data_IF_071240053115
#
_entry.id   IF_071240053115
#
_cell.length_a   1.000
_cell.length_b   1.000
_cell.length_c   1.000
_cell.angle_alpha   90.00
_cell.angle_beta   90.00
_cell.angle_gamma   90.00
#
_symmetry.space_group_name_H-M   'P 1'
#
loop_
_entity.id
_entity.type
_entity.pdbx_description
1 polymer ?
#
# COMPACT_ATOMS: atom_id res chain seq x y z
N UNK A 1 13.91 -6.96 2.66
CA UNK A 1 12.34 -6.96 3.81
C UNK A 1 10.98 -8.09 3.00
N UNK A 2 10.61 -6.63 1.60
CA UNK A 2 9.67 -6.94 0.72
C UNK A 2 9.89 -8.58 0.36
N UNK A 3 10.89 -9.23 0.04
CA UNK A 3 10.99 -10.43 -0.45
C UNK A 3 10.86 -11.73 0.97
N UNK A 4 11.02 -11.12 2.04
CA UNK A 4 10.82 -12.18 3.08
C UNK A 4 9.34 -12.38 3.46
N UNK A 5 8.15 -11.47 2.57
CA UNK A 5 7.18 -12.01 2.76
C UNK A 5 6.15 -12.78 1.80
N UNK A 6 6.94 -13.34 0.86
CA UNK A 6 7.02 -13.92 -0.77
C UNK A 6 5.95 -15.64 -0.06
N UNK A 7 6.80 -16.07 1.32
CA UNK A 7 6.13 -17.73 1.79
C UNK A 7 5.03 -17.16 2.13
N UNK A 8 3.94 -15.94 2.30
CA UNK A 8 2.52 -15.77 2.25
C UNK A 8 2.01 -16.36 1.83
N UNK A 9 0.99 -17.13 1.60
CA UNK A 9 -0.09 -17.86 0.69
C UNK A 9 -1.58 -16.89 0.60
N UNK A 10 -1.94 -16.97 -0.33
CA UNK A 10 -3.44 -16.21 -0.19
C UNK A 10 -4.45 -17.30 0.80
N UNK A 11 -5.08 -17.00 1.76
CA UNK A 11 -5.93 -18.00 1.92
C UNK A 11 -7.37 -17.70 1.39
N UNK A 12 -7.42 -17.00 0.46
CA UNK A 12 -8.95 -16.24 -0.02
C UNK A 12 -10.21 -16.04 0.77
N UNK A 13 -9.87 -15.91 1.72
CA UNK A 13 -10.78 -15.84 3.14
C UNK A 13 -10.73 -14.20 3.22
N UNK A 14 -11.41 -13.47 2.27
CA UNK A 14 -11.23 -11.63 2.20
C UNK A 14 -11.71 -10.73 3.03
N UNK A 15 -10.65 -10.16 3.77
CA UNK A 15 -10.85 -9.44 5.41
C UNK A 15 -11.62 -8.22 4.75
N UNK A 16 -11.97 -7.74 3.68
CA UNK A 16 -12.38 -6.49 3.39
C UNK A 16 -13.63 -6.27 2.96
N UNK A 17 -14.21 -7.58 3.05
CA UNK A 17 -15.73 -7.70 1.75
C UNK A 17 -15.66 -7.75 0.50
N UNK A 18 -14.74 -7.27 -0.16
CA UNK A 18 -14.90 -7.49 -1.84
C UNK A 18 -14.54 -9.63 -1.96
N UNK A 19 -15.11 -9.37 -3.15
CA UNK A 19 -14.51 -10.86 -3.65
C UNK A 19 -13.46 -11.77 -3.17
N UNK A 20 -13.67 -12.53 -2.49
CA UNK A 20 -12.37 -12.94 -1.59
C UNK A 20 -11.69 -14.07 -2.59
N UNK A 21 -12.53 -14.65 -3.19
CA UNK A 21 -11.35 -15.54 -4.22
C UNK A 21 -10.37 -15.10 -5.16
N UNK A 22 -10.40 -13.46 -5.38
CA UNK A 22 -9.26 -12.79 -6.55
C UNK A 22 -8.39 -12.29 -6.23
N UNK A 23 -9.09 -11.66 -4.51
CA UNK A 23 -7.78 -10.82 -3.79
C UNK A 23 -7.62 -10.94 -2.43
N UNK A 24 -6.91 -10.87 -1.67
CA UNK A 24 -6.70 -11.18 -0.36
C UNK A 24 -5.40 -9.98 0.42
N UNK A 25 -6.21 -9.06 1.25
CA UNK A 25 -5.59 -8.24 2.01
C UNK A 25 -5.02 -8.34 3.59
N UNK A 26 -3.93 -8.17 3.77
CA UNK A 26 -3.79 -8.82 5.29
C UNK A 26 -2.62 -7.26 5.59
N UNK A 27 -3.14 -7.00 7.22
CA UNK A 27 -2.71 -5.94 7.68
C UNK A 27 -1.47 -5.98 8.29
N UNK A 28 -0.41 -5.06 8.16
CA UNK A 28 0.95 -5.60 9.01
C UNK A 28 0.61 -4.51 10.30
N UNK A 29 -0.26 -6.17 11.09
CA UNK A 29 -0.65 -5.43 12.34
C UNK A 29 0.23 -5.52 13.62
N UNK A 30 -0.15 -5.43 14.43
CA UNK A 30 0.64 -5.75 16.14
C UNK A 30 0.66 -7.46 16.04
N UNK A 31 -0.70 -8.48 15.49
CA UNK A 31 -0.60 -10.16 15.63
C UNK A 31 0.43 -10.02 14.57
N UNK A 32 0.66 -9.47 13.05
CA UNK A 32 1.30 -9.75 11.95
C UNK A 32 2.71 -9.44 12.28
N UNK A 33 3.04 -8.42 13.17
CA UNK A 33 4.24 -7.99 13.15
C UNK A 33 5.45 -8.79 14.79
N UNK A 34 4.55 -9.64 15.25
CA UNK A 34 4.82 -10.78 16.42
C UNK A 34 5.09 -12.03 15.75
N UNK A 35 4.60 -12.56 14.71
CA UNK A 35 4.72 -13.71 13.89
C UNK A 35 5.73 -13.96 13.06
N UNK A 36 6.14 -12.20 11.97
CA UNK A 36 6.59 -12.40 11.16
C UNK A 36 7.81 -11.42 11.54
N UNK A 37 8.81 -11.24 11.45
CA UNK A 37 9.87 -10.20 11.66
C UNK A 37 9.98 -9.46 10.58
N UNK A 38 9.61 -10.12 9.14
CA UNK A 38 10.18 -9.20 7.99
C UNK A 38 9.50 -7.96 8.13
N UNK A 39 7.48 -7.73 8.53
CA UNK A 39 6.77 -7.33 8.89
C UNK A 39 7.52 -5.99 9.50
N UNK A 40 7.48 -6.60 10.89
CA UNK A 40 8.62 -5.58 12.06
C UNK A 40 9.42 -5.33 11.10
N UNK A 41 10.19 -5.61 10.75
CA UNK A 41 11.34 -4.85 10.16
C UNK A 41 10.75 -3.46 9.24
N UNK A 42 9.95 -3.80 8.63
CA UNK A 42 9.43 -3.32 7.29
C UNK A 42 8.66 -1.80 8.05
N UNK A 43 7.90 -2.11 8.91
CA UNK A 43 7.14 -0.88 9.78
C UNK A 43 7.97 -0.40 10.57
N UNK A 44 8.90 -0.34 10.91
CA UNK A 44 10.17 0.18 11.89
C UNK A 44 10.80 0.88 10.97
N UNK A 45 11.02 0.28 9.72
CA UNK A 45 11.75 1.05 8.80
C UNK A 45 11.12 2.30 8.32
N UNK A 46 9.99 2.10 7.75
CA UNK A 46 8.57 2.77 7.14
C UNK A 46 8.70 4.21 8.25
N UNK A 47 8.63 3.64 9.45
CA UNK A 47 8.68 4.32 10.67
C UNK A 47 9.74 5.42 11.21
N UNK A 48 11.31 5.22 10.32
CA UNK A 48 12.25 5.78 10.63
C UNK A 48 12.70 7.06 10.63
N UNK A 49 13.71 7.78 11.04
CA UNK A 49 13.74 9.27 10.98
C UNK A 49 13.84 9.45 9.36
N UNK A 50 15.01 8.34 9.13
CA UNK A 50 15.28 9.23 7.56
C UNK A 50 14.58 8.56 6.47
N UNK A 51 13.84 7.67 6.60
CA UNK A 51 12.54 7.25 5.64
C UNK A 51 11.60 8.76 5.85
N UNK A 52 11.35 8.64 7.44
CA UNK A 52 9.94 10.01 7.06
C UNK A 52 10.78 11.08 6.38
N UNK A 53 11.68 11.71 6.98
CA UNK A 53 12.49 12.80 5.91
C UNK A 53 12.43 12.89 4.74
N UNK A 54 13.19 11.69 3.85
CA UNK A 54 12.77 11.81 2.41
C UNK A 54 11.56 11.91 1.94
N UNK A 55 10.23 11.30 2.68
CA UNK A 55 9.07 11.07 2.17
C UNK A 55 8.28 12.43 2.27
N UNK A 56 8.75 13.03 3.39
CA UNK A 56 8.58 14.78 3.55
C UNK A 56 9.24 15.64 2.36
N UNK A 57 10.37 15.52 2.44
CA UNK A 57 11.31 16.48 1.74
C UNK A 57 10.72 16.10 -0.41
N UNK A 58 10.72 14.75 -0.38
CA UNK A 58 10.03 14.90 -1.44
C UNK A 58 8.93 15.22 -1.87
N UNK A 59 8.06 15.07 -0.80
CA UNK A 59 6.77 15.41 -1.29
C UNK A 59 6.27 16.62 -1.02
N UNK A 60 6.80 17.23 -0.11
CA UNK A 60 6.41 18.79 0.29
C UNK A 60 5.33 18.42 1.56
N UNK A 61 5.45 17.55 2.37
CA UNK A 61 4.48 17.44 3.46
C UNK A 61 4.95 16.78 4.97
N UNK A 62 4.03 17.45 5.69
CA UNK A 62 4.65 16.90 7.20
C UNK A 62 3.46 15.63 7.21
N UNK A 63 4.19 14.82 8.10
CA UNK A 63 3.56 13.33 8.54
C UNK A 63 3.43 13.44 10.40
N UNK A 64 4.14 14.49 10.57
CA UNK A 64 3.92 14.20 12.51
C UNK A 64 2.34 14.57 12.69
N UNK A 65 2.14 12.83 13.55
CA UNK A 65 1.09 12.79 14.07
C UNK A 65 0.48 11.99 13.28
N UNK A 66 0.37 11.36 12.32
CA UNK A 66 0.34 10.90 11.33
C UNK A 66 0.70 9.02 12.10
N UNK A 67 -0.37 8.26 11.50
CA UNK A 67 -0.17 6.77 12.12
C UNK A 67 -0.35 5.83 10.67
N UNK A 68 1.19 5.47 10.75
CA UNK A 68 1.35 4.12 9.79
C UNK A 68 0.37 2.96 9.44
N UNK A 69 -0.06 2.75 8.28
CA UNK A 69 -0.97 1.71 7.90
C UNK A 69 -0.24 1.11 6.59
N UNK A 70 -0.45 -0.07 6.32
CA UNK A 70 0.25 -1.00 5.35
C UNK A 70 -0.15 -1.99 5.62
N UNK A 71 -0.85 -2.86 4.17
CA UNK A 71 -1.71 -3.79 3.30
C UNK A 71 -0.71 -4.70 2.67
N UNK A 72 -0.43 -5.78 3.01
CA UNK A 72 0.40 -6.62 1.97
C UNK A 72 -1.48 -7.61 0.93
N UNK A 73 -0.81 -7.25 -0.05
CA UNK A 73 -2.32 -7.22 -1.35
C UNK A 73 -1.64 -8.40 -2.02
N UNK A 74 -2.15 -9.30 -2.50
CA UNK A 74 -2.64 -10.45 -3.03
C UNK A 74 -3.74 -10.76 -4.28
N UNK A 75 -3.23 -10.44 -5.40
CA UNK A 75 -4.39 -10.11 -6.25
C UNK A 75 -4.07 -11.06 -7.85
N UNK A 76 -5.05 -11.92 -8.02
CA UNK A 76 -5.31 -13.12 -8.45
C UNK A 76 -6.09 -12.74 -10.17
N UNK A 77 -6.32 -13.52 -10.77
CA UNK A 77 -6.89 -13.86 -12.23
C UNK A 77 -8.03 -12.98 -12.24
N UNK A 78 -8.96 -12.16 -12.98
CA UNK A 78 -10.09 -11.26 -12.76
C UNK A 78 -10.38 -10.67 -11.46
N UNK A 79 -9.07 -9.67 -10.89
CA UNK A 79 -9.35 -8.89 -9.88
C UNK A 79 -9.28 -7.58 -10.83
N UNK A 80 -10.14 -6.74 -10.59
CA UNK A 80 -9.70 -5.56 -11.20
C UNK A 80 -10.53 -4.37 -9.55
N UNK A 81 -10.09 -2.88 -10.20
CA UNK A 81 -10.48 -1.72 -9.00
C UNK A 81 -10.87 -0.45 -9.56
N UNK A 82 -12.30 -0.40 -9.88
CA UNK A 82 -12.75 0.84 -9.83
C UNK A 82 -11.70 1.65 -10.05
N UNK A 83 -11.74 3.52 -10.94
CA UNK A 83 -11.06 4.07 -10.71
C UNK A 83 -11.75 5.41 -9.71
N UNK A 84 -10.91 5.28 -8.71
CA UNK A 84 -11.20 6.38 -7.38
C UNK A 84 -9.65 7.20 -7.18
N UNK A 85 -10.20 8.46 -6.38
CA UNK A 85 -9.34 9.17 -5.24
C UNK A 85 -9.35 8.62 -4.15
N UNK A 86 -7.97 8.78 -2.67
CA UNK A 86 -8.45 7.98 -1.92
C UNK A 86 -8.92 9.14 -0.91
N UNK A 87 -9.17 8.62 0.21
CA UNK A 87 -10.39 9.48 1.34
C UNK A 87 -9.45 10.36 1.52
N UNK A 88 -9.98 11.48 2.32
CA UNK A 88 -9.50 12.54 2.99
C UNK A 88 -8.82 12.13 4.33
N UNK A 89 -8.45 11.13 4.99
CA UNK A 89 -8.13 10.89 5.71
C UNK A 89 -6.41 10.00 5.93
N UNK A 90 -5.96 9.51 4.33
CA UNK A 90 -4.62 9.47 3.97
C UNK A 90 -4.42 11.00 3.29
N UNK A 91 -2.88 10.92 3.93
CA UNK A 91 -1.66 11.96 4.29
C UNK A 91 -0.81 11.69 3.09
N UNK A 92 -0.35 10.21 2.51
CA UNK A 92 0.37 9.56 1.57
C UNK A 92 -0.38 8.36 0.96
N UNK A 93 0.15 7.75 0.43
CA UNK A 93 -0.16 6.29 -0.59
C UNK A 93 0.89 6.46 -1.16
N UNK A 94 1.37 5.22 -0.93
CA UNK A 94 2.68 4.46 -1.74
C UNK A 94 2.44 3.04 -1.71
N UNK A 95 2.14 2.56 -2.94
CA UNK A 95 1.91 1.10 -3.54
C UNK A 95 3.42 0.48 -4.27
N UNK A 96 3.84 0.04 -3.31
CA UNK A 96 5.06 -0.93 -4.08
C UNK A 96 4.87 -2.65 -4.45
N UNK A 97 5.52 -2.21 -5.61
CA UNK A 97 5.28 -4.16 -6.34
C UNK A 97 6.50 -4.82 -5.80
N UNK A 98 6.06 -6.33 -5.54
CA UNK A 98 6.61 -7.11 -4.74
C UNK A 98 6.92 -8.15 -5.52
N UNK A 99 5.76 -8.73 -7.01
CA UNK A 99 6.41 -9.60 -7.99
C UNK A 99 7.07 -10.08 -8.66
N UNK A 100 7.49 -11.57 -8.52
CA UNK A 100 8.45 -11.56 -9.32
C UNK A 100 8.52 -12.14 -10.39
N UNK A 101 7.31 -12.32 -11.33
CA UNK A 101 6.75 -13.03 -12.33
C UNK A 101 7.08 -12.37 -13.32
N UNK A 102 7.59 -12.82 -14.65
CA UNK A 102 7.77 -11.72 -15.93
C UNK A 102 7.00 -11.22 -16.12
N UNK A 103 5.64 -11.33 -15.75
CA UNK A 103 4.69 -10.91 -16.55
C UNK A 103 4.14 -9.45 -15.48
N UNK A 104 4.34 -9.63 -14.59
CA UNK A 104 4.74 -8.01 -13.35
C UNK A 104 4.27 -6.95 -13.69
N UNK A 105 5.47 -6.66 -14.92
CA UNK A 105 5.58 -5.41 -15.45
C UNK A 105 4.13 -4.93 -15.97
N UNK A 106 3.12 -5.98 -16.71
CA UNK A 106 1.70 -5.31 -17.07
C UNK A 106 0.91 -5.07 -15.58
N UNK A 107 1.30 -5.56 -14.54
CA UNK A 107 0.03 -5.65 -13.53
C UNK A 107 0.32 -4.23 -12.24
N UNK A 108 0.98 -3.36 -13.20
CA UNK A 108 1.06 -1.62 -12.32
C UNK A 108 -0.33 -1.45 -12.44
N UNK A 109 -0.47 -0.36 -11.20
CA UNK A 109 -1.38 0.62 -10.77
C UNK A 109 -1.85 1.59 -12.38
N UNK A 110 -3.63 1.08 -12.59
CA UNK A 110 -3.97 2.16 -13.71
C UNK A 110 -4.21 3.83 -13.07
N UNK A 111 -3.33 4.85 -13.77
CA UNK A 111 -3.90 6.30 -13.94
C UNK A 111 -4.64 6.30 -14.69
N UNK A 112 -5.34 7.62 -13.93
CA UNK A 112 -6.16 8.09 -15.03
C UNK A 112 -6.74 9.46 -14.95
N UNK A 113 -6.63 10.37 -15.49
CA UNK A 113 -6.91 11.89 -15.22
C UNK A 113 -8.37 12.40 -15.09
N UNK A 114 -8.92 11.43 -14.84
CA UNK A 114 -10.13 11.58 -14.04
C UNK A 114 -10.80 10.60 -14.37
N UNK A 115 -12.24 10.02 -13.13
CA UNK A 115 -12.86 8.67 -13.35
C UNK A 115 -13.44 8.28 -14.17
N UNK A 116 -13.49 8.20 -15.64
CA UNK A 116 -13.32 7.45 -16.86
C UNK A 116 -12.39 7.59 -17.97
N UNK A 117 -11.59 8.66 -17.72
CA UNK A 117 -10.40 8.80 -18.46
C UNK A 117 -8.92 7.85 -18.46
N UNK A 118 -8.84 6.42 -18.78
CA UNK A 118 -7.39 5.75 -18.93
C UNK A 118 -6.33 7.06 -19.69
N UNK A 119 -4.81 6.76 -18.34
CA UNK A 119 -4.11 7.73 -18.84
C UNK A 119 -2.38 6.72 -19.12
N UNK A 120 -2.98 5.62 -17.94
CA UNK A 120 -1.71 4.48 -18.72
C UNK A 120 -1.47 3.80 -17.41
N UNK A 121 -0.27 2.69 -17.56
CA UNK A 121 -0.04 1.88 -16.16
C UNK A 121 1.10 2.38 -15.56
N UNK A 122 1.36 2.09 -14.35
CA UNK A 122 2.34 2.28 -14.14
C UNK A 122 3.34 0.67 -14.22
N UNK A 123 4.70 0.45 -14.35
CA UNK A 123 5.44 -0.83 -14.30
C UNK A 123 5.33 -1.30 -13.20
N UNK A 124 4.62 -2.55 -12.95
CA UNK A 124 4.68 -3.65 -12.06
C UNK A 124 5.62 -4.50 -11.48
N UNK A 125 6.74 -4.21 -12.33
CA UNK A 125 7.78 -5.19 -12.36
C UNK A 125 8.24 -4.36 -10.46
N UNK A 126 8.77 -6.05 -10.17
CA UNK A 126 9.44 -6.45 -8.39
C UNK A 126 10.41 -4.81 -8.31
N UNK A 127 10.43 -4.30 -6.99
CA UNK A 127 11.16 -3.18 -6.83
C UNK A 127 10.68 -2.05 -7.22
N UNK A 128 9.60 -1.71 -8.00
CA UNK A 128 9.13 -0.61 -8.80
C UNK A 128 8.07 -0.17 -7.64
N UNK A 129 7.57 1.41 -7.80
CA UNK A 129 6.69 2.27 -6.89
C UNK A 129 5.70 3.11 -7.43
N UNK A 130 4.74 3.44 -6.83
CA UNK A 130 4.11 4.43 -7.21
C UNK A 130 3.52 5.47 -5.94
N UNK A 131 4.41 6.42 -5.94
CA UNK A 131 4.00 7.21 -4.77
C UNK A 131 3.33 8.67 -4.74
N UNK A 132 2.27 8.95 -4.18
CA UNK A 132 1.44 10.78 -4.33
C UNK A 132 0.64 10.97 -2.75
N UNK A 133 0.95 12.02 -3.08
CA UNK A 133 0.04 12.89 -2.09
C UNK A 133 -1.51 12.81 -2.56
N UNK A 134 -2.78 12.01 -1.95
CA UNK A 134 -3.79 12.09 -2.27
C UNK A 134 -4.41 13.46 -2.20
N UNK A 135 -5.10 13.51 -3.28
CA UNK A 135 -5.97 14.33 -3.45
C UNK A 135 -7.28 14.25 -4.34
N UNK A 136 -8.14 15.59 -4.76
CA UNK A 136 -9.57 15.09 -6.26
C UNK A 136 -9.02 14.56 -7.51
N UNK A 137 -7.70 15.08 -7.03
CA UNK A 137 -7.26 14.68 -8.98
C UNK A 137 -6.14 13.40 -9.18
N UNK A 138 -5.97 12.52 -8.30
CA UNK A 138 -5.38 11.28 -7.91
C UNK A 138 -5.78 10.50 -8.20
N UNK A 139 -6.62 9.95 -9.29
CA UNK A 139 -7.25 9.04 -9.88
C UNK A 139 -6.43 8.06 -9.94
N UNK A 140 -6.67 6.92 -9.72
CA UNK A 140 -6.06 5.57 -9.83
C UNK A 140 -7.08 4.23 -9.63
N UNK A 141 -6.43 3.06 -9.95
CA UNK A 141 -7.45 1.84 -9.92
C UNK A 141 -6.47 0.71 -10.63
N UNK A 142 -7.44 -0.22 -11.01
CA UNK A 142 -6.87 -1.69 -11.75
C UNK A 142 -7.71 -1.56 -12.81
N UNK A 143 -6.94 -1.35 -14.05
CA UNK A 143 -8.47 -2.30 -15.54
C UNK A 143 -8.39 -3.26 -15.66
N UNK A 144 -9.40 -4.17 -15.86
CA UNK A 144 -9.55 -5.45 -15.69
C UNK A 144 -8.29 -5.61 -17.12
N UNK A 145 -7.80 -6.54 -16.89
CA UNK A 145 -6.06 -7.36 -17.48
C UNK A 145 -5.78 -8.99 -17.05
N UNK A 146 -5.74 -9.60 -17.66
CA UNK A 146 -5.00 -10.97 -17.35
C UNK A 146 -4.40 -10.80 -16.35
N UNK A 147 -3.99 -11.48 -15.33
CA UNK A 147 -3.06 -11.68 -14.08
C UNK A 147 -2.77 -13.33 -13.99
N UNK A 148 -1.53 -13.56 -14.88
CA UNK A 148 -1.33 -15.29 -15.04
C UNK A 148 -0.26 -14.96 -13.69
N UNK A 149 -1.10 -15.66 -12.70
CA UNK A 149 0.14 -15.94 -11.19
C UNK A 149 -0.51 -14.89 -10.33
N UNK A 150 0.43 -14.33 -9.33
CA UNK A 150 0.03 -13.36 -8.13
C UNK A 150 0.37 -12.42 -8.25
N UNK A 151 0.11 -11.28 -8.37
CA UNK A 151 0.19 -9.92 -8.16
C UNK A 151 0.54 -9.80 -6.79
N UNK A 152 1.44 -9.30 -6.34
CA UNK A 152 1.96 -8.90 -4.97
C UNK A 152 2.16 -7.42 -4.51
N UNK A 153 1.69 -6.89 -4.24
CA UNK A 153 1.77 -5.21 -3.85
C UNK A 153 1.69 -5.15 -2.26
N UNK A 154 2.58 -3.42 -1.56
CA UNK A 154 2.28 -3.38 -0.59
C UNK A 154 1.51 -1.80 -0.92
N UNK A 155 0.65 -1.26 0.27
CA UNK A 155 -0.23 -0.19 0.22
C UNK A 155 -0.05 0.27 1.59
N UNK A 156 1.38 1.12 1.35
CA UNK A 156 1.67 1.94 2.34
C UNK A 156 0.98 3.30 2.58
N UNK A 157 0.22 3.52 3.80
CA UNK A 157 -0.33 4.84 3.61
C UNK A 157 0.13 5.35 5.33
N UNK A 158 0.18 6.53 5.06
CA UNK A 158 0.55 7.53 6.20
C UNK A 158 -1.30 8.24 6.64
N UNK A 159 -2.05 7.96 7.59
CA UNK A 159 -3.27 8.37 7.81
C UNK A 159 -3.38 9.31 8.98
N UNK A 160 -4.25 9.89 8.88
CA UNK A 160 -5.01 11.14 10.10
C UNK A 160 -5.25 10.49 11.08
N UNK A 161 -5.44 11.01 12.28
CA UNK A 161 -5.41 10.32 13.54
C UNK A 161 -7.71 10.07 13.59
N UNK A 162 -8.12 10.74 12.69
CA UNK A 162 -9.41 10.30 12.01
C UNK A 162 -9.75 8.89 11.31
N UNK A 163 -8.20 8.05 11.35
CA UNK A 163 -8.64 6.86 10.72
C UNK A 163 -9.13 5.56 11.90
N UNK A 164 -10.33 5.32 11.30
CA UNK A 164 -11.32 4.61 12.47
C UNK A 164 -10.85 3.31 12.56
N UNK A 165 -10.54 2.82 11.57
CA UNK A 165 -10.25 0.94 11.72
C UNK A 165 -8.71 0.80 12.43
N UNK A 166 -8.20 1.31 13.77
CA UNK A 166 -7.18 1.47 14.39
C UNK A 166 -6.15 0.00 14.66
N UNK A 167 -6.99 -0.97 13.99
CA UNK A 167 -6.71 -2.45 13.98
C UNK A 167 -5.73 -2.55 12.89
N UNK A 168 -5.78 -1.73 12.03
CA UNK A 168 -5.51 -1.88 10.51
C UNK A 168 -4.16 -1.19 10.83
N UNK A 169 -3.58 -0.63 11.69
CA UNK A 169 -2.37 0.53 12.09
C UNK A 169 -1.25 -0.59 12.85
N UNK A 170 0.06 -0.22 11.89
CA UNK A 170 1.44 -1.14 12.60
C UNK A 170 1.09 -0.29 14.10
N UNK A 171 1.07 0.73 13.88
CA UNK A 171 1.78 1.44 15.32
C UNK A 171 0.32 1.85 16.02
N UNK A 172 -1.07 1.62 16.49
CA UNK A 172 -1.95 2.10 16.84
C UNK A 172 -1.82 3.33 17.95
N UNK A 173 -0.75 3.14 18.48
CA UNK A 173 -0.56 4.09 19.91
C UNK A 173 0.66 4.80 19.65
N UNK A 174 1.73 4.78 18.35
CA UNK A 174 2.87 5.45 18.34
C UNK A 174 2.41 6.13 16.51
N UNK A 175 2.11 7.45 17.09
CA UNK A 175 1.96 8.10 15.99
C UNK A 175 3.79 8.67 15.20
N UNK A 176 3.56 9.22 14.18
CA UNK A 176 4.83 9.77 13.74
C UNK A 176 5.49 11.05 14.26
N UNK A 177 6.48 10.76 15.17
CA UNK A 177 6.89 12.00 15.97
C UNK A 177 7.24 13.05 15.31
N UNK A 178 7.26 14.66 15.90
CA UNK A 178 7.70 15.52 15.08
C UNK A 178 9.21 15.49 14.84
N UNK A 179 9.36 16.01 13.81
CA UNK A 179 10.77 16.03 13.14
C UNK A 179 12.28 16.18 13.95
N UNK A 180 11.89 17.32 14.61
CA UNK A 180 12.76 17.48 15.63
C UNK A 180 12.87 16.79 16.71
N UNK A 181 12.04 15.92 17.07
CA UNK A 181 12.56 14.81 18.05
C UNK A 181 12.75 13.57 17.13
N UNK A 182 12.71 13.35 15.61
CA UNK A 182 13.43 11.45 15.04
C UNK A 182 15.13 11.62 15.14
#
# INVERSE_FOLDING_TARGET
AINALDHIAPSWEGADGRRAWNNERLFVDQPMMANEPAAMALAEGLQSAEVLAAIEDMCGIDLTGMYLRIEYCMDSKGFWLEPHTDLGVKCLTLLAYCAHDAAAAGWGTSIYSDAERWAGNMDGSFNNALMFVPSDNTWHGFEPREIDGLRRSLIINYVTPEWRARHELAFPDRPVPPRHQR
#
